data_IF_211283464986
#
_entry.id   IF_211283464986
#
_cell.length_a   1.000
_cell.length_b   1.000
_cell.length_c   1.000
_cell.angle_alpha   90.00
_cell.angle_beta   90.00
_cell.angle_gamma   90.00
#
_symmetry.space_group_name_H-M   'P 1'
#
loop_
_entity.id
_entity.type
_entity.pdbx_description
1 polymer ?
#
# COMPACT_ATOMS: atom_id res chain seq x y z
N UNK A 1 1.68 25.32 14.64
CA UNK A 1 2.92 25.39 13.51
C UNK A 1 2.46 25.35 12.54
N UNK A 2 1.28 25.94 12.36
CA UNK A 2 0.78 25.67 10.69
C UNK A 2 1.44 25.96 9.00
N UNK A 3 2.19 26.90 9.34
CA UNK A 3 3.14 27.65 8.18
C UNK A 3 3.79 26.30 7.33
N UNK A 4 4.43 25.82 7.96
CA UNK A 4 5.06 24.34 8.06
C UNK A 4 4.94 23.57 7.20
N UNK A 5 3.97 22.85 7.44
CA UNK A 5 2.62 21.85 6.72
C UNK A 5 2.43 22.46 5.39
N UNK A 6 1.41 23.46 5.74
CA UNK A 6 1.29 24.02 3.86
C UNK A 6 2.33 24.75 2.98
N UNK A 7 3.75 24.87 4.21
CA UNK A 7 4.81 24.94 2.67
C UNK A 7 5.15 24.06 1.92
N UNK A 8 5.47 22.48 3.23
CA UNK A 8 5.47 20.90 2.64
C UNK A 8 4.47 20.99 1.74
N UNK A 9 3.24 21.03 1.68
CA UNK A 9 2.00 20.16 0.93
C UNK A 9 2.06 21.52 -0.55
N UNK A 10 2.89 22.74 -0.41
CA UNK A 10 3.17 23.14 -1.53
C UNK A 10 3.95 22.63 -2.05
N UNK A 11 5.12 22.46 -1.78
CA UNK A 11 6.41 21.77 -2.22
C UNK A 11 6.36 20.64 -2.86
N UNK A 12 5.43 19.37 -2.27
CA UNK A 12 4.17 18.56 -2.87
C UNK A 12 3.88 18.53 -4.47
N UNK A 13 3.07 19.65 -4.41
CA UNK A 13 2.01 20.42 -5.86
C UNK A 13 3.20 20.54 -6.54
N UNK A 14 4.08 21.54 -5.75
CA UNK A 14 4.94 21.75 -7.02
C UNK A 14 5.65 20.75 -7.60
N UNK A 15 6.42 19.72 -7.36
CA UNK A 15 7.05 18.81 -7.57
C UNK A 15 6.62 18.10 -8.32
N UNK A 16 5.15 17.92 -8.42
CA UNK A 16 3.79 17.12 -9.07
C UNK A 16 3.76 18.06 -10.37
N UNK A 17 3.60 19.18 -10.23
CA UNK A 17 3.87 20.23 -11.24
C UNK A 17 4.85 19.86 -12.30
N UNK A 18 6.05 20.20 -11.68
CA UNK A 18 7.19 19.88 -12.34
C UNK A 18 7.51 18.98 -13.49
N UNK A 19 7.49 18.02 -12.41
CA UNK A 19 7.49 16.52 -13.14
C UNK A 19 5.99 16.59 -14.24
N UNK A 20 5.33 16.29 -14.28
CA UNK A 20 4.03 17.00 -15.27
C UNK A 20 4.38 17.43 -16.35
N UNK A 21 5.41 18.63 -16.13
CA UNK A 21 5.69 19.47 -17.63
C UNK A 21 7.19 19.12 -18.03
N UNK A 22 7.96 18.13 -16.88
CA UNK A 22 8.87 17.42 -17.58
C UNK A 22 9.19 15.89 -18.40
N UNK A 23 7.49 15.56 -18.09
CA UNK A 23 7.25 14.34 -18.76
C UNK A 23 6.26 14.00 -19.78
N UNK A 24 5.46 15.83 -19.56
CA UNK A 24 4.36 15.75 -20.41
C UNK A 24 3.11 14.11 -19.90
N UNK A 25 3.44 13.89 -18.90
CA UNK A 25 1.95 13.16 -18.27
C UNK A 25 1.14 13.36 -17.30
N UNK A 26 -0.11 14.00 -17.39
CA UNK A 26 -0.92 13.88 -16.77
C UNK A 26 -1.21 13.64 -15.26
N UNK A 27 0.11 13.65 -14.82
CA UNK A 27 -0.24 13.13 -13.20
C UNK A 27 -1.38 14.07 -12.22
N UNK A 28 -1.74 15.22 -12.37
CA UNK A 28 -2.53 15.70 -11.36
C UNK A 28 -4.05 14.69 -11.89
N UNK A 29 -4.34 14.57 -12.74
CA UNK A 29 -5.61 13.61 -13.20
C UNK A 29 -5.71 12.65 -13.81
N UNK A 30 -4.16 11.85 -13.26
CA UNK A 30 -3.96 10.45 -13.35
C UNK A 30 -5.23 9.46 -12.32
N UNK A 31 -5.24 8.37 -12.82
CA UNK A 31 -6.20 7.36 -11.87
C UNK A 31 -4.73 7.04 -10.75
N UNK A 32 -5.45 6.95 -9.44
CA UNK A 32 -4.51 5.93 -8.17
C UNK A 32 -4.04 4.48 -8.62
N UNK A 33 -5.46 3.95 -9.16
CA UNK A 33 -4.76 2.48 -9.99
C UNK A 33 -3.94 2.36 -11.31
N UNK A 34 -3.00 2.65 -11.34
CA UNK A 34 -2.07 2.68 -12.98
C UNK A 34 -2.26 1.36 -13.40
N UNK A 35 -2.77 0.20 -13.01
CA UNK A 35 -3.16 -1.32 -13.58
C UNK A 35 -3.36 -2.30 -11.88
N UNK A 36 -4.01 -3.02 -12.73
CA UNK A 36 -4.57 -4.32 -11.84
C UNK A 36 -5.03 -5.37 -12.93
N UNK A 37 -4.82 -6.64 -12.24
CA UNK A 37 -4.97 -7.99 -12.20
C UNK A 37 -5.94 -8.30 -13.45
N UNK A 38 -6.13 -8.93 -14.29
CA UNK A 38 -7.17 -8.90 -15.42
C UNK A 38 -8.10 -9.99 -14.80
N UNK A 39 -7.82 -10.94 -14.03
CA UNK A 39 -8.51 -11.90 -13.06
C UNK A 39 -8.22 -12.14 -11.74
N UNK A 40 -9.22 -12.70 -10.87
CA UNK A 40 -8.91 -13.03 -9.46
C UNK A 40 -8.53 -14.04 -9.46
N UNK A 41 -7.02 -14.51 -8.66
CA UNK A 41 -6.44 -15.79 -8.50
C UNK A 41 -6.51 -16.01 -7.01
N UNK A 42 -7.08 -17.42 -6.82
CA UNK A 42 -7.29 -18.24 -5.34
C UNK A 42 -6.43 -19.36 -5.24
N UNK A 43 -5.40 -19.30 -4.62
CA UNK A 43 -4.65 -20.74 -4.49
C UNK A 43 -5.33 -21.31 -3.29
N UNK A 44 -5.58 -22.68 -3.70
CA UNK A 44 -6.20 -23.59 -3.03
C UNK A 44 -5.35 -23.91 -1.54
N UNK A 45 -5.91 -24.37 -0.09
CA UNK A 45 -5.25 -24.50 0.62
C UNK A 45 -5.24 -26.28 0.38
N UNK A 46 -3.86 -27.36 1.06
CA UNK A 46 -4.18 -28.57 0.69
C UNK A 46 -5.26 -28.63 1.66
N UNK A 47 -6.33 -30.12 1.34
CA UNK A 47 -7.33 -30.47 2.07
C UNK A 47 -7.14 -31.49 3.17
N UNK A 48 -6.08 -32.22 2.72
CA UNK A 48 -5.74 -33.42 4.07
C UNK A 48 -3.94 -33.78 4.28
N UNK A 49 -3.63 -32.83 4.83
CA UNK A 49 -2.74 -32.91 6.13
C UNK A 49 -2.04 -34.42 6.20
N UNK A 50 -1.82 -35.31 4.49
CA UNK A 50 -1.39 -36.70 5.35
C UNK A 50 0.30 -36.25 5.59
N UNK A 51 -0.22 -36.93 7.62
CA UNK A 51 1.60 -36.53 7.66
C UNK A 51 2.64 -37.85 6.94
N UNK A 52 2.52 -37.73 5.84
CA UNK A 52 3.53 -38.80 5.03
C UNK A 52 4.85 -38.12 4.34
N UNK A 53 5.80 -38.57 5.16
CA UNK A 53 6.90 -38.27 4.83
C UNK A 53 7.53 -38.76 3.54
N UNK A 54 7.31 -39.36 2.64
CA UNK A 54 7.57 -39.60 1.65
C UNK A 54 7.20 -38.92 -0.01
N UNK A 55 5.62 -38.52 0.01
CA UNK A 55 5.39 -37.29 -0.65
C UNK A 55 5.87 -35.96 0.13
N UNK A 56 6.84 -35.75 0.95
CA UNK A 56 7.15 -34.57 1.11
C UNK A 56 8.67 -34.76 0.28
N UNK A 57 9.51 -35.81 0.56
CA UNK A 57 10.62 -35.98 -0.47
C UNK A 57 10.59 -35.72 -1.93
N UNK A 58 9.46 -35.84 -2.47
CA UNK A 58 9.20 -35.61 -3.73
C UNK A 58 8.70 -34.25 -4.48
N UNK A 59 8.35 -33.44 -2.91
CA UNK A 59 8.37 -32.05 -3.10
C UNK A 59 9.10 -31.58 -2.63
N UNK A 60 10.01 -31.68 -2.03
CA UNK A 60 11.54 -31.26 -1.97
C UNK A 60 12.43 -30.86 -2.44
N UNK A 61 12.39 -31.79 -3.56
CA UNK A 61 13.36 -31.72 -4.79
C UNK A 61 13.00 -30.67 -5.68
N UNK A 62 11.36 -29.99 -6.20
CA UNK A 62 11.02 -28.97 -6.80
C UNK A 62 10.51 -27.79 -6.28
N UNK A 63 10.49 -27.19 -4.85
CA UNK A 63 9.78 -26.14 -4.40
C UNK A 63 10.18 -26.01 -3.36
N UNK A 64 11.80 -25.19 -3.23
CA UNK A 64 12.30 -25.00 -2.02
C UNK A 64 12.10 -23.77 -1.25
N UNK A 65 11.49 -22.75 -2.02
CA UNK A 65 11.17 -21.18 -1.71
C UNK A 65 9.79 -21.17 -1.16
N UNK A 66 8.59 -21.84 -1.87
CA UNK A 66 6.77 -21.77 -1.06
C UNK A 66 7.41 -22.62 0.36
N UNK A 67 8.30 -23.28 0.62
CA UNK A 67 8.46 -23.56 1.65
C UNK A 67 8.22 -22.75 2.70
N UNK A 68 8.78 -21.18 2.91
CA UNK A 68 8.30 -20.15 4.19
C UNK A 68 6.61 -19.82 3.87
N UNK A 69 6.24 -19.76 2.87
CA UNK A 69 4.83 -19.38 2.59
C UNK A 69 3.77 -20.74 3.06
N UNK A 70 4.46 -21.45 2.79
CA UNK A 70 3.62 -23.00 3.43
C UNK A 70 3.82 -23.27 4.42
N UNK A 71 5.03 -23.23 4.94
CA UNK A 71 5.89 -23.45 6.24
C UNK A 71 4.67 -22.41 7.38
N UNK A 72 4.78 -21.07 6.78
CA UNK A 72 3.78 -19.90 7.39
C UNK A 72 1.58 -20.63 7.26
N UNK A 73 1.45 -21.31 6.39
CA UNK A 73 0.08 -22.09 6.10
C UNK A 73 0.43 -22.82 6.74
N UNK A 74 1.30 -24.04 6.83
CA UNK A 74 1.29 -25.45 7.51
C UNK A 74 1.50 -25.39 8.88
N UNK A 75 2.35 -24.30 9.31
CA UNK A 75 2.29 -24.31 11.31
C UNK A 75 1.13 -23.83 12.08
N UNK A 76 -0.49 -23.54 11.31
CA UNK A 76 -1.55 -23.52 11.85
C UNK A 76 -1.54 -22.14 12.72
N UNK A 77 -0.99 -20.92 12.04
CA UNK A 77 -1.02 -19.73 12.87
C UNK A 77 -0.29 -19.50 14.43
N UNK A 78 1.11 -20.11 14.45
CA UNK A 78 2.10 -19.21 15.08
C UNK A 78 2.92 -18.56 14.26
N UNK A 79 2.29 -17.47 14.47
CA UNK A 79 3.47 -16.46 15.08
C UNK A 79 4.98 -16.01 13.98
N UNK A 80 5.38 -15.64 12.85
CA UNK A 80 6.53 -14.85 13.15
C UNK A 80 6.15 -13.37 13.55
N UNK A 81 6.57 -14.28 15.13
CA UNK A 81 6.64 -13.04 15.69
C UNK A 81 6.15 -11.60 15.43
N UNK A 82 5.51 -10.98 15.63
CA UNK A 82 4.84 -9.60 15.34
C UNK A 82 5.56 -9.25 17.12
N UNK A 83 6.29 -9.79 17.83
CA UNK A 83 6.34 -9.28 18.92
C UNK A 83 7.63 -8.26 18.70
N UNK A 84 8.15 -8.30 17.48
CA UNK A 84 9.17 -7.14 16.89
C UNK A 84 9.45 -7.07 15.22
N UNK A 85 8.19 -6.14 14.79
CA UNK A 85 7.97 -5.61 14.59
C UNK A 85 6.59 -4.33 14.66
N UNK A 86 6.24 -3.96 15.45
CA UNK A 86 5.48 -2.62 15.01
C UNK A 86 5.54 -2.00 13.99
N UNK A 87 4.57 -2.12 13.29
CA UNK A 87 4.51 -0.91 11.77
C UNK A 87 5.48 0.17 12.94
N UNK A 88 6.48 0.27 12.51
CA UNK A 88 7.52 1.47 12.64
C UNK A 88 6.59 2.18 13.45
N UNK A 89 6.72 2.90 14.61
CA UNK A 89 5.56 3.82 14.88
C UNK A 89 6.79 5.43 14.59
N UNK A 90 7.82 5.27 14.30
CA UNK A 90 9.10 6.54 13.95
C UNK A 90 8.96 5.66 12.33
N UNK A 91 9.29 7.25 11.41
CA UNK A 91 9.69 7.18 10.24
C UNK A 91 10.99 6.38 9.98
N UNK A 92 11.88 6.93 11.19
CA UNK A 92 13.17 6.33 11.70
C UNK A 92 13.12 4.80 11.84
N UNK A 93 12.53 4.06 12.30
CA UNK A 93 12.47 2.73 12.38
C UNK A 93 12.09 2.25 10.87
N UNK A 94 11.13 2.44 10.46
CA UNK A 94 10.54 2.17 9.38
C UNK A 94 11.71 2.37 7.88
N UNK A 95 12.79 3.58 8.11
CA UNK A 95 13.82 3.70 7.27
C UNK A 95 15.03 2.55 7.60
N UNK A 96 15.10 2.65 8.94
CA UNK A 96 16.30 1.55 9.33
C UNK A 96 15.38 0.27 8.42
N UNK A 97 14.62 -0.23 8.54
CA UNK A 97 13.81 -1.57 7.91
C UNK A 97 13.97 -1.17 6.28
N UNK A 98 13.65 -0.38 5.83
CA UNK A 98 13.97 0.04 4.19
C UNK A 98 15.06 0.47 3.72
N UNK A 99 15.99 0.92 4.70
CA UNK A 99 17.25 0.92 4.23
C UNK A 99 17.36 -0.51 3.25
N UNK A 100 17.59 0.11 2.26
CA UNK A 100 17.29 -0.68 0.47
C UNK A 100 18.10 -1.77 0.79
N UNK A 101 19.43 -1.65 1.52
CA UNK A 101 20.29 -2.66 1.55
C UNK A 101 19.56 -4.45 2.17
N UNK A 102 18.77 -4.06 2.83
CA UNK A 102 18.28 -5.26 3.89
C UNK A 102 17.69 -6.20 3.28
N UNK A 103 16.69 -5.80 2.47
CA UNK A 103 15.96 -6.54 1.59
C UNK A 103 16.95 -7.40 0.18
N UNK A 104 17.29 -6.38 -0.29
CA UNK A 104 18.36 -6.68 -1.10
C UNK A 104 19.88 -7.71 -1.16
N UNK A 105 20.31 -7.23 0.38
CA UNK A 105 21.45 -8.41 0.73
C UNK A 105 20.48 -9.63 1.92
N UNK A 106 19.10 -9.60 2.12
CA UNK A 106 18.55 -11.26 2.24
C UNK A 106 18.43 -12.08 0.57
N UNK A 107 18.02 -10.96 -0.57
CA UNK A 107 18.39 -11.92 -1.43
C UNK A 107 19.55 -12.32 -2.01
N UNK A 108 20.13 -11.49 -2.03
CA UNK A 108 21.81 -11.54 -2.25
C UNK A 108 22.35 -13.14 -1.61
N UNK A 109 21.97 -13.16 0.22
CA UNK A 109 21.92 -14.45 0.93
C UNK A 109 21.06 -15.38 0.27
N UNK A 110 20.35 -15.43 -0.08
CA UNK A 110 19.59 -16.25 -0.77
C UNK A 110 19.68 -16.65 -2.48
N UNK A 111 21.21 -16.12 -2.67
CA UNK A 111 21.70 -16.41 -3.99
C UNK A 111 21.47 -15.59 -5.02
N UNK A 112 20.22 -14.71 -4.90
CA UNK A 112 20.11 -13.68 -6.21
C UNK A 112 20.89 -13.01 -6.85
N UNK A 113 21.14 -12.50 -7.93
CA UNK A 113 21.58 -11.75 -8.55
C UNK A 113 21.57 -10.40 -8.59
N UNK A 114 21.86 -9.32 -7.32
CA UNK A 114 21.44 -8.41 -6.96
C UNK A 114 22.97 -7.34 -6.79
N UNK A 115 22.61 -6.20 -7.93
CA UNK A 115 23.97 -5.46 -8.19
C UNK A 115 24.14 -4.45 -6.82
N UNK A 116 25.55 -4.62 -6.83
CA UNK A 116 26.02 -3.35 -5.55
C UNK A 116 25.57 -2.14 -5.46
N UNK A 117 25.14 -1.86 -6.58
CA UNK A 117 24.43 -0.31 -6.74
C UNK A 117 23.18 0.01 -5.99
N UNK A 118 22.42 -0.96 -5.69
CA UNK A 118 21.11 -1.74 -4.63
C UNK A 118 21.65 -0.99 -3.34
N UNK A 119 23.11 -1.79 -2.96
CA UNK A 119 23.61 -2.06 -1.35
C UNK A 119 24.05 -0.27 -1.02
N UNK A 120 24.43 0.48 -2.16
CA UNK A 120 24.84 2.02 -2.35
C UNK A 120 23.94 2.57 -1.58
N UNK A 121 24.44 3.83 -0.66
CA UNK A 121 23.19 4.56 0.51
C UNK A 121 21.62 5.32 -0.46
N UNK A 122 21.01 5.79 0.42
CA UNK A 122 19.79 6.42 0.08
C UNK A 122 18.59 6.92 -1.24
N UNK A 123 18.28 5.88 -1.85
CA UNK A 123 17.77 6.38 -2.64
C UNK A 123 16.10 5.82 -1.86
N UNK A 124 15.45 6.41 -1.32
CA UNK A 124 14.58 6.42 -0.61
C UNK A 124 13.03 6.87 -1.56
N UNK A 125 11.92 6.09 -1.86
CA UNK A 125 10.89 6.23 -2.25
C UNK A 125 9.75 7.18 -1.08
N UNK A 126 9.47 8.33 -0.89
CA UNK A 126 8.59 8.61 0.16
C UNK A 126 7.16 8.04 0.06
N UNK A 127 7.00 7.53 -1.02
CA UNK A 127 5.38 7.04 -1.35
C UNK A 127 5.17 6.00 -0.62
N UNK A 128 6.09 5.17 -0.59
CA UNK A 128 6.44 3.67 0.14
C UNK A 128 6.22 3.71 1.96
N UNK A 129 6.43 4.61 2.25
CA UNK A 129 6.80 5.27 3.92
C UNK A 129 5.07 5.37 3.88
N UNK A 130 4.70 6.26 3.66
CA UNK A 130 3.11 7.08 3.65
C UNK A 130 2.14 5.86 3.34
N UNK A 131 2.30 5.46 1.90
CA UNK A 131 1.15 4.25 2.29
C UNK A 131 1.57 3.12 3.24
N UNK A 132 2.83 2.71 3.70
CA UNK A 132 2.64 1.86 4.56
C UNK A 132 1.90 2.28 6.51
N UNK A 133 2.39 3.45 6.34
CA UNK A 133 1.49 4.38 7.77
C UNK A 133 0.08 4.31 7.52
N UNK A 134 -0.38 4.50 6.26
CA UNK A 134 -1.88 5.08 6.21
C UNK A 134 -2.26 3.31 5.81
N UNK A 135 -2.11 1.98 5.64
CA UNK A 135 -2.25 1.01 6.18
C UNK A 135 -2.20 0.63 7.97
N UNK A 136 -1.16 0.84 8.52
CA UNK A 136 -2.08 0.67 9.81
C UNK A 136 -2.71 1.73 10.76
N UNK A 137 -3.25 3.23 9.75
CA UNK A 137 -3.93 4.24 10.46
C UNK A 137 -5.64 3.06 10.24
N UNK A 138 -5.69 2.97 9.12
CA UNK A 138 -6.58 2.04 8.06
C UNK A 138 -7.27 0.87 9.31
N UNK A 139 -6.07 0.17 9.37
CA UNK A 139 -5.93 -1.35 10.18
C UNK A 139 -6.76 -0.76 11.93
N UNK A 140 -6.56 0.12 12.46
CA UNK A 140 -6.81 0.67 13.64
C UNK A 140 -8.02 1.00 13.67
N UNK A 141 -8.65 1.79 12.65
CA UNK A 141 -10.17 2.74 12.34
C UNK A 141 -9.92 4.20 12.03
N UNK A 142 -8.61 4.70 12.30
CA UNK A 142 -8.32 6.00 12.60
C UNK A 142 -8.60 7.14 10.95
N UNK A 143 -8.56 6.02 9.98
CA UNK A 143 -8.62 6.95 8.65
C UNK A 143 -9.85 6.63 8.29
N UNK A 144 -11.21 5.93 8.89
CA UNK A 144 -12.21 6.57 8.21
C UNK A 144 -13.20 7.70 9.15
N UNK A 145 -13.83 8.10 8.30
CA UNK A 145 -14.95 8.98 8.56
C UNK A 145 -15.99 8.79 9.63
N UNK A 146 -16.30 7.71 9.67
CA UNK A 146 -17.17 7.29 10.57
C UNK A 146 -17.16 7.03 12.09
N UNK A 147 -16.13 7.44 12.65
CA UNK A 147 -15.43 7.58 13.87
C UNK A 147 -15.65 8.76 14.45
N UNK A 148 -15.73 9.65 13.33
CA UNK A 148 -16.10 11.21 13.48
C UNK A 148 -17.89 11.66 13.33
N UNK A 149 -18.33 11.03 13.00
CA UNK A 149 -19.68 10.81 12.58
C UNK A 149 -20.68 10.19 13.54
N UNK A 150 -21.46 11.40 14.01
CA UNK A 150 -21.68 10.91 15.71
C UNK A 150 -23.49 9.70 15.59
N UNK A 151 -23.03 9.33 13.78
CA UNK A 151 -23.74 8.26 13.11
C UNK A 151 -23.22 7.02 13.26
N UNK A 152 -22.57 6.26 14.22
CA UNK A 152 -22.27 5.03 14.37
C UNK A 152 -23.46 3.99 13.28
N UNK A 153 -22.87 3.87 12.42
CA UNK A 153 -23.69 2.43 11.39
C UNK A 153 -23.10 1.54 11.57
N UNK A 154 -24.15 0.15 12.26
CA UNK A 154 -23.83 -0.90 12.78
C UNK A 154 -23.35 -1.71 11.45
N UNK A 155 -23.85 -1.44 10.26
CA UNK A 155 -23.32 -1.70 8.97
C UNK A 155 -21.99 -1.58 8.50
N UNK A 156 -20.92 -0.50 8.93
CA UNK A 156 -19.90 -0.28 8.97
C UNK A 156 -18.84 -1.36 9.94
N UNK A 157 -19.49 -1.36 11.08
CA UNK A 157 -18.33 -2.51 12.03
C UNK A 157 -18.52 -3.93 11.57
N UNK A 158 -19.87 -4.25 11.12
CA UNK A 158 -19.82 -5.74 10.37
C UNK A 158 -19.09 -5.69 9.20
N UNK A 159 -19.49 -4.57 8.09
CA UNK A 159 -18.19 -4.84 6.71
C UNK A 159 -16.93 -4.79 7.43
N UNK A 160 -16.19 -3.75 8.25
CA UNK A 160 -14.88 -4.25 8.58
C UNK A 160 -14.21 -4.84 9.41
N UNK A 161 -15.15 -5.33 10.36
CA UNK A 161 -14.90 -7.16 11.12
C UNK A 161 -14.83 -7.65 10.17
N UNK A 162 -15.71 -8.08 9.07
CA UNK A 162 -15.41 -9.55 8.11
C UNK A 162 -14.09 -9.30 7.19
N UNK A 163 -14.31 -7.80 6.63
CA UNK A 163 -12.92 -7.70 5.92
C UNK A 163 -11.59 -7.97 6.91
N UNK A 164 -11.30 -7.20 7.99
CA UNK A 164 -10.42 -6.77 8.59
C UNK A 164 -9.96 -9.10 8.96
N UNK A 165 -10.89 -9.58 9.70
CA UNK A 165 -10.47 -11.47 9.32
C UNK A 165 -10.12 -12.17 8.62
N UNK A 166 -10.58 -10.92 6.87
CA UNK A 166 -10.03 -12.21 5.83
C UNK A 166 -8.32 -11.82 5.80
N UNK A 167 -8.10 -10.01 5.87
CA UNK A 167 -6.62 -10.47 6.29
C UNK A 167 -5.45 -10.97 7.53
N UNK A 168 -4.83 -11.68 6.04
CA UNK A 168 -3.76 -12.40 7.17
C UNK A 168 -2.31 -12.24 7.09
N UNK A 169 -1.77 -11.63 6.23
CA UNK A 169 -0.75 -10.89 6.59
C UNK A 169 -0.63 -9.76 5.69
N UNK A 170 0.27 -8.44 6.25
CA UNK A 170 0.23 -7.77 5.22
C UNK A 170 2.20 -7.36 5.19
N UNK A 171 2.59 -7.71 4.19
CA UNK A 171 4.05 -7.35 4.40
C UNK A 171 5.02 -6.08 3.50
N UNK A 172 5.64 -5.32 4.14
CA UNK A 172 6.62 -4.53 3.38
C UNK A 172 7.73 -5.44 2.50
N UNK A 173 8.05 -5.00 1.42
CA UNK A 173 9.44 -5.23 0.63
C UNK A 173 9.68 -6.68 0.80
N UNK A 174 8.47 -7.74 -0.38
CA UNK A 174 8.76 -9.08 -0.24
C UNK A 174 8.81 -9.67 -1.21
N UNK A 175 10.18 -10.37 -1.46
CA UNK A 175 11.33 -10.74 -2.23
C UNK A 175 10.39 -12.14 -2.96
N UNK A 176 9.59 -12.19 -4.26
CA UNK A 176 9.04 -13.42 -5.00
C UNK A 176 9.88 -14.11 -5.48
N UNK A 177 9.75 -15.80 -4.47
CA UNK A 177 10.61 -16.91 -5.51
C UNK A 177 10.62 -16.85 -6.24
N UNK A 178 11.97 -16.29 -7.25
CA UNK A 178 11.83 -16.50 -8.91
C UNK A 178 13.09 -17.52 -9.04
N UNK A 179 12.15 -19.26 -8.92
CA UNK A 179 13.36 -19.79 -8.98
C UNK A 179 13.43 -20.15 -10.63
N UNK A 180 12.58 -20.38 -11.68
CA UNK A 180 12.70 -20.48 -12.99
C UNK A 180 13.48 -19.96 -13.94
N UNK A 181 14.25 -18.84 -13.62
CA UNK A 181 14.97 -17.63 -14.61
C UNK A 181 16.31 -18.41 -14.48
N UNK A 182 16.90 -18.36 -15.37
CA UNK A 182 18.59 -18.43 -15.77
C UNK A 182 19.09 -17.18 -15.15
N UNK A 183 18.26 -16.11 -14.99
CA UNK A 183 19.08 -15.15 -14.76
C UNK A 183 18.54 -14.95 -12.81
N UNK A 184 19.03 -15.10 -12.15
CA UNK A 184 18.71 -15.03 -10.41
C UNK A 184 18.25 -13.59 -10.27
N UNK A 185 17.49 -12.68 -10.87
CA UNK A 185 17.25 -11.42 -10.58
C UNK A 185 16.04 -11.59 -9.73
N UNK A 186 16.07 -10.69 -8.27
CA UNK A 186 14.75 -11.05 -7.78
C UNK A 186 13.83 -10.05 -7.99
N UNK A 187 12.63 -10.37 -8.11
CA UNK A 187 11.75 -9.65 -7.80
C UNK A 187 11.29 -9.12 -6.41
N UNK A 188 11.21 -7.95 -6.14
CA UNK A 188 10.67 -7.44 -4.89
C UNK A 188 9.26 -6.32 -5.44
N UNK A 189 8.39 -6.89 -4.31
CA UNK A 189 6.77 -6.04 -4.54
C UNK A 189 7.07 -5.11 -3.45
N UNK A 190 6.41 -4.09 -3.45
CA UNK A 190 6.86 -3.02 -2.18
C UNK A 190 5.45 -3.53 -1.25
N UNK A 191 4.57 -3.93 -1.55
CA UNK A 191 3.57 -4.95 -0.49
C UNK A 191 2.96 -6.04 -0.75
N UNK A 192 2.89 -6.64 -0.05
CA UNK A 192 2.11 -7.90 -0.48
C UNK A 192 0.90 -8.10 1.14
N UNK A 193 0.15 -8.20 0.26
CA UNK A 193 -1.40 -8.65 1.50
C UNK A 193 -1.59 -10.11 1.10
N UNK A 194 -1.63 -10.73 2.39
CA UNK A 194 -2.38 -12.00 1.92
C UNK A 194 -3.46 -12.73 2.41
N UNK A 195 -4.58 -12.45 1.63
CA UNK A 195 -6.19 -12.37 2.11
C UNK A 195 -6.69 -13.81 1.79
N UNK A 196 -7.64 -14.48 3.28
CA UNK A 196 -8.37 -15.26 2.73
C UNK A 196 -9.72 -15.05 2.43
N UNK A 197 -9.53 -15.65 1.57
CA UNK A 197 -11.18 -15.81 0.08
C UNK A 197 -11.87 -16.69 0.43
N UNK A 198 -11.73 -17.90 0.87
CA UNK A 198 -12.69 -18.97 2.18
C UNK A 198 -11.94 -19.66 2.68
N UNK A 199 -12.60 -20.62 2.96
CA UNK A 199 -12.39 -21.42 4.71
C UNK A 199 -10.96 -22.13 3.99
N UNK A 200 -10.59 -22.60 2.81
CA UNK A 200 -9.87 -22.76 2.51
C UNK A 200 -9.13 -22.67 1.13
N UNK A 201 -8.85 -21.06 0.54
CA UNK A 201 -8.94 -20.52 -0.05
C UNK A 201 -7.35 -18.99 0.66
N UNK A 202 -6.85 -18.94 -0.29
CA UNK A 202 -5.86 -17.79 -0.19
C UNK A 202 -5.66 -17.02 -2.06
N UNK A 203 -6.04 -15.12 -1.19
CA UNK A 203 -5.40 -14.60 -2.64
C UNK A 203 -4.18 -13.84 -2.14
N UNK A 204 -3.26 -13.50 -3.17
CA UNK A 204 -1.88 -13.00 -2.71
C UNK A 204 -1.91 -11.99 -3.38
N UNK A 205 -2.17 -10.25 -2.99
CA UNK A 205 -2.33 -9.66 -3.33
C UNK A 205 -1.05 -8.72 -3.22
N UNK A 206 -0.27 -8.51 -4.50
CA UNK A 206 1.11 -7.23 -4.49
C UNK A 206 0.57 -6.27 -5.04
N UNK A 207 1.32 -5.31 -4.33
CA UNK A 207 1.03 -3.62 -5.01
C UNK A 207 2.50 -3.35 -5.08
N UNK A 208 3.02 -2.93 -6.29
CA UNK A 208 3.46 -1.99 -6.80
C UNK A 208 3.82 -0.76 -6.58
N UNK A 209 4.54 0.26 -6.25
CA UNK A 209 4.82 1.85 -6.03
C UNK A 209 5.18 1.88 -7.62
N UNK A 210 4.23 2.39 -8.54
CA UNK A 210 5.11 2.88 -9.46
C UNK A 210 5.89 4.29 -9.53
N UNK A 211 7.13 4.49 -9.59
CA UNK A 211 8.01 5.31 -9.39
C UNK A 211 8.05 6.18 -10.45
N UNK A 212 8.31 7.91 -10.62
CA UNK A 212 8.08 8.57 -11.47
C UNK A 212 9.00 8.52 -12.53
N UNK A 213 10.19 7.86 -12.11
CA UNK A 213 11.54 7.45 -12.90
C UNK A 213 10.99 6.04 -13.76
N UNK A 214 10.14 4.87 -13.22
CA UNK A 214 9.77 3.76 -13.90
C UNK A 214 8.57 3.73 -14.63
N UNK A 215 7.52 4.99 -14.45
CA UNK A 215 7.12 5.35 -15.55
C UNK A 215 7.20 6.22 -16.71
N UNK A 216 8.53 6.59 -16.50
CA UNK A 216 9.19 7.57 -17.40
C UNK A 216 10.06 6.63 -18.08
N UNK A 217 10.73 5.68 -17.57
CA UNK A 217 11.45 4.83 -18.69
C UNK A 217 10.67 3.83 -19.45
N UNK A 218 10.03 4.61 -20.61
CA UNK A 218 9.15 3.51 -21.82
C UNK A 218 9.97 2.34 -22.74
N UNK A 219 11.06 2.34 -22.10
CA UNK A 219 11.93 1.54 -22.97
C UNK A 219 12.58 0.38 -21.83
N UNK A 220 12.24 0.23 -20.57
CA UNK A 220 12.10 -0.85 -19.81
C UNK A 220 10.82 -1.63 -20.08
N UNK A 221 11.56 -2.85 -20.50
CA UNK A 221 10.18 -4.29 -20.93
C UNK A 221 9.54 -4.60 -19.56
N UNK A 222 8.76 -4.10 -18.90
CA UNK A 222 7.98 -4.47 -17.96
C UNK A 222 6.73 -5.34 -17.99
N UNK A 223 7.16 -5.86 -19.04
CA UNK A 223 5.65 -6.67 -20.02
C UNK A 223 5.66 -8.24 -19.47
N UNK A 224 6.77 -8.82 -19.16
CA UNK A 224 7.16 -10.36 -19.06
C UNK A 224 7.26 -10.69 -17.78
N UNK A 225 7.42 -9.82 -16.80
CA UNK A 225 6.95 -10.95 -15.34
C UNK A 225 5.59 -10.42 -14.48
N UNK A 226 4.96 -10.13 -15.72
CA UNK A 226 3.53 -9.92 -14.82
C UNK A 226 2.72 -11.51 -15.33
N UNK A 227 3.34 -11.75 -16.12
CA UNK A 227 2.19 -13.36 -16.48
C UNK A 227 2.61 -13.91 -15.96
N UNK A 228 4.37 -13.93 -15.44
CA UNK A 228 4.56 -14.64 -14.28
C UNK A 228 4.23 -15.13 -13.21
N UNK A 229 3.94 -13.94 -12.66
CA UNK A 229 3.65 -12.77 -11.27
C UNK A 229 1.97 -13.90 -11.32
N UNK A 230 1.17 -13.57 -12.20
CA UNK A 230 -0.07 -14.34 -12.18
C UNK A 230 -0.05 -15.53 -12.05
N UNK A 231 0.80 -16.24 -12.85
CA UNK A 231 1.14 -17.97 -13.07
C UNK A 231 1.48 -18.29 -11.32
N UNK A 232 2.25 -17.81 -11.01
CA UNK A 232 2.48 -18.01 -9.27
C UNK A 232 1.31 -17.42 -8.52
N UNK A 233 0.16 -16.95 -8.86
CA UNK A 233 -1.05 -17.02 -8.21
C UNK A 233 -0.97 -15.33 -7.54
N UNK A 234 -0.23 -14.58 -7.91
CA UNK A 234 -0.16 -13.36 -7.72
C UNK A 234 -0.93 -11.99 -8.36
N UNK A 235 -1.96 -11.39 -8.26
CA UNK A 235 -2.57 -10.29 -8.08
C UNK A 235 -1.93 -9.35 -7.62
N UNK A 236 -1.09 -8.69 -9.11
CA UNK A 236 -0.24 -6.93 -9.15
C UNK A 236 -0.69 -5.81 -9.62
N UNK A 237 -1.61 -5.43 -8.40
CA UNK A 237 -2.15 -3.88 -8.21
C UNK A 237 -0.63 -2.76 -8.24
N UNK A 238 -0.62 -1.74 -9.40
CA UNK A 238 0.33 -0.79 -9.89
C UNK A 238 -0.38 0.43 -9.25
N UNK A 239 0.16 0.87 -8.83
CA UNK A 239 -0.16 2.72 -7.93
C UNK A 239 1.14 3.56 -8.02
N UNK A 240 -0.45 4.84 -8.32
CA UNK A 240 0.90 5.92 -8.65
C UNK A 240 1.63 6.09 -7.44
N UNK A 241 2.81 6.45 -7.86
CA UNK A 241 3.51 6.92 -6.16
C UNK A 241 3.29 8.81 -5.80
N UNK A 242 3.17 9.50 -6.61
CA UNK A 242 2.40 10.36 -6.61
C UNK A 242 1.58 10.40 -5.94
N UNK A 243 0.59 9.81 -6.30
CA UNK A 243 -0.97 9.94 -5.26
C UNK A 243 -0.57 9.69 -3.84
N UNK A 244 0.53 8.42 -3.70
CA UNK A 244 0.93 8.19 -1.86
C UNK A 244 1.57 9.35 -1.70
N UNK A 245 2.03 10.12 -1.68
CA UNK A 245 2.28 11.38 -1.67
C UNK A 245 1.66 12.25 -1.21
N UNK A 246 0.32 12.40 -1.75
CA UNK A 246 -0.50 13.72 -1.85
C UNK A 246 -2.19 12.85 -0.69
N UNK A 247 -1.92 11.84 -0.92
CA UNK A 247 -2.96 10.91 0.11
C UNK A 247 -2.71 9.43 0.04
N UNK A 248 -1.89 9.07 1.03
CA UNK A 248 -1.71 7.40 1.29
C UNK A 248 -2.66 6.82 1.38
N UNK A 249 -3.66 7.20 2.30
CA UNK A 249 -5.06 6.75 2.39
C UNK A 249 -5.95 6.49 1.25
N UNK A 250 -6.31 7.17 0.39
CA UNK A 250 -6.77 7.06 -0.84
C UNK A 250 -6.29 5.84 -1.50
N UNK A 251 -4.91 6.12 -1.60
CA UNK A 251 -4.16 4.86 -2.23
C UNK A 251 -4.58 3.55 -2.24
N UNK A 252 -4.81 3.45 -0.70
CA UNK A 252 -5.08 2.06 0.09
C UNK A 252 -6.43 2.01 -0.12
N UNK A 253 -7.15 2.83 -0.12
CA UNK A 253 -8.85 2.49 0.28
C UNK A 253 -9.12 2.52 -1.38
N UNK A 254 -8.68 2.90 -2.89
CA UNK A 254 -8.67 2.45 -4.15
C UNK A 254 -8.13 1.06 -4.37
N UNK A 255 -6.98 0.37 -3.64
CA UNK A 255 -6.27 -0.67 -4.23
C UNK A 255 -7.69 -1.88 -3.49
N UNK A 256 -8.20 -1.32 -2.34
CA UNK A 256 -8.86 -2.33 -0.72
C UNK A 256 -10.18 -2.15 -1.93
N UNK A 257 -10.72 -1.33 -2.95
CA UNK A 257 -12.05 -1.07 -3.28
C UNK A 257 -11.62 -2.21 -4.80
N UNK A 258 -10.58 -2.08 -5.67
CA UNK A 258 -10.25 -2.53 -6.66
C UNK A 258 -9.92 -4.24 -6.33
N UNK A 259 -9.33 -4.22 -5.74
CA UNK A 259 -9.29 -6.14 -5.33
C UNK A 259 -10.27 -6.44 -4.77
N UNK A 260 -11.15 -5.90 -4.36
CA UNK A 260 -12.83 -6.24 -4.23
C UNK A 260 -12.93 -7.09 -2.74
N UNK A 261 -12.16 -6.96 -1.98
CA UNK A 261 -11.44 -7.19 -0.44
C UNK A 261 -12.08 -6.11 0.33
N UNK A 262 -12.42 -5.09 0.25
CA UNK A 262 -13.42 -4.11 0.93
C UNK A 262 -13.55 -3.28 0.27
N UNK A 263 -14.94 -3.37 -1.05
CA UNK A 263 -15.09 -2.65 -2.11
C UNK A 263 -15.70 -1.05 -1.39
N UNK A 264 -16.34 -1.07 0.10
CA UNK A 264 -17.06 0.15 0.58
C UNK A 264 -15.73 1.12 0.90
N UNK A 265 -14.30 0.37 1.44
CA UNK A 265 -13.73 1.61 1.74
C UNK A 265 -13.48 2.83 1.17
N UNK A 266 -13.78 3.01 0.07
CA UNK A 266 -13.89 4.81 -0.28
C UNK A 266 -15.05 5.41 0.29
N UNK A 267 -16.05 4.86 0.48
CA UNK A 267 -17.29 5.44 1.03
C UNK A 267 -16.92 6.40 1.99
N UNK A 268 -16.23 5.48 3.15
CA UNK A 268 -15.66 5.35 4.46
C UNK A 268 -14.60 6.84 4.43
N UNK A 269 -13.89 6.87 3.48
CA UNK A 269 -12.63 8.04 3.29
C UNK A 269 -13.29 9.39 3.55
N UNK A 270 -13.09 10.29 4.28
CA UNK A 270 -12.70 11.73 3.81
C UNK A 270 -12.30 12.22 2.89
N UNK A 271 -12.87 12.99 1.63
CA UNK A 271 -11.82 13.68 0.55
C UNK A 271 -11.99 12.12 -0.80
N UNK A 272 -12.56 10.90 -0.48
CA UNK A 272 -12.81 10.59 -1.67
C UNK A 272 -13.69 10.72 -2.81
N UNK A 273 -13.93 11.79 -2.82
CA UNK A 273 -14.98 12.63 -3.21
C UNK A 273 -14.02 13.61 -4.44
N UNK A 274 -12.49 14.07 -3.81
CA UNK A 274 -11.84 14.81 -4.64
C UNK A 274 -11.50 14.03 -6.03
N UNK A 275 -11.18 14.36 -6.94
CA UNK A 275 -10.78 13.26 -7.95
C UNK A 275 -9.56 13.49 -8.96
N UNK A 276 -9.00 14.79 -8.25
CA UNK A 276 -8.14 15.12 -9.53
C UNK A 276 -6.71 15.86 -7.74
N UNK A 277 -5.31 15.57 -7.97
CA UNK A 277 -5.08 16.34 -7.13
C UNK A 277 -4.82 17.76 -6.81
N UNK A 278 -5.92 18.48 -7.99
CA UNK A 278 -5.88 19.78 -7.92
C UNK A 278 -6.99 20.39 -7.01
N UNK A 279 -8.38 19.39 -6.61
CA UNK A 279 -8.93 19.70 -6.35
C UNK A 279 -8.59 19.51 -4.62
N UNK A 280 -6.94 18.79 -3.95
CA UNK A 280 -6.50 18.70 -2.73
C UNK A 280 -6.54 20.69 -2.48
N UNK A 281 -6.91 21.52 -1.99
CA UNK A 281 -7.40 22.61 -1.87
C UNK A 281 -8.24 22.99 -0.67
N UNK A 282 -7.53 23.73 0.23
CA UNK A 282 -8.16 23.99 1.87
C UNK A 282 -9.34 25.06 1.27
N UNK A 283 -10.60 24.31 1.55
CA UNK A 283 -11.44 25.44 1.84
C UNK A 283 -11.63 26.76 2.34
N UNK A 284 -10.67 26.96 3.12
CA UNK A 284 -10.76 28.18 4.15
C UNK A 284 -9.53 29.34 4.04
N UNK A 285 -8.64 28.70 3.43
CA UNK A 285 -7.24 29.47 3.44
C UNK A 285 -6.65 29.17 1.96
N UNK A 286 -7.52 28.33 0.95
CA UNK A 286 -6.77 28.12 -0.24
C UNK A 286 -5.54 27.63 -0.87
N UNK A 287 -4.80 27.06 0.21
CA UNK A 287 -3.61 26.23 0.28
C UNK A 287 -3.76 24.99 -0.05
N UNK A 288 -2.93 24.52 -0.32
CA UNK A 288 -2.80 23.07 -0.94
C UNK A 288 -3.07 22.41 0.29
N UNK A 289 -3.29 20.96 -0.01
CA UNK A 289 -3.99 20.19 0.56
C UNK A 289 -2.80 18.73 0.14
N UNK A 290 -1.97 17.81 1.44
CA UNK A 290 -1.80 16.25 1.76
C UNK A 290 -2.06 16.11 2.61
N UNK A 291 -2.32 14.69 2.47
CA UNK A 291 -2.92 13.73 4.30
C UNK A 291 -2.06 13.23 4.51
N UNK A 292 -0.97 13.29 5.19
CA UNK A 292 0.46 12.19 5.81
C UNK A 292 0.01 11.88 7.22
N UNK A 293 -1.44 12.50 7.52
CA UNK A 293 -1.91 12.01 8.94
C UNK A 293 -3.44 12.01 8.22
N UNK A 294 -4.09 11.20 9.16
CA UNK A 294 -5.56 10.41 9.12
C UNK A 294 -6.69 12.31 9.45
N UNK A 295 -6.38 12.85 10.34
CA UNK A 295 -7.04 13.56 10.77
C UNK A 295 -6.71 14.76 10.29
N UNK A 296 -5.87 14.87 9.25
CA UNK A 296 -5.65 16.50 8.34
C UNK A 296 -6.77 17.23 8.07
N UNK A 297 -6.94 16.30 6.88
CA UNK A 297 -8.62 17.13 6.48
C UNK A 297 -9.08 16.98 7.09
N UNK A 298 -10.09 17.84 7.16
CA UNK A 298 -11.71 18.06 7.99
C UNK A 298 -13.02 18.41 7.23
N UNK A 299 -13.94 17.82 7.42
CA UNK A 299 -14.97 18.70 6.86
C UNK A 299 -15.48 19.98 8.00
N UNK A 300 -15.80 20.96 6.96
CA UNK A 300 -16.20 22.23 7.74
C UNK A 300 -17.08 22.68 6.94
N UNK A 301 -18.39 23.35 7.59
CA UNK A 301 -19.53 23.81 7.08
C UNK A 301 -19.56 25.28 6.89
N UNK A 302 -19.40 25.70 6.00
CA UNK A 302 -19.08 27.61 5.06
C UNK A 302 -20.70 27.73 4.68
N UNK A 303 -21.48 28.43 5.59
CA UNK A 303 -22.77 28.56 5.00
C UNK A 303 -23.68 27.12 4.80
N UNK A 304 -23.98 27.11 3.55
CA UNK A 304 -24.81 25.74 3.20
C UNK A 304 -23.65 24.68 2.61
N UNK A 305 -22.91 25.35 2.28
CA UNK A 305 -21.60 24.71 1.58
C UNK A 305 -20.88 23.56 2.41
N UNK A 306 -20.85 22.08 2.31
CA UNK A 306 -19.54 21.40 3.01
C UNK A 306 -18.47 21.32 2.37
N UNK A 307 -16.80 21.64 3.10
CA UNK A 307 -15.97 21.77 2.62
C UNK A 307 -14.84 21.08 3.16
N UNK A 308 -13.50 21.15 2.32
CA UNK A 308 -12.53 20.20 3.44
C UNK A 308 -11.55 21.33 3.22
N UNK A 309 -11.51 21.25 4.52
CA UNK A 309 -10.03 22.23 5.02
C UNK A 309 -9.16 21.74 6.15
N UNK A 310 -8.03 22.10 6.51
CA UNK A 310 -6.75 21.74 7.08
C UNK A 310 -7.20 21.63 9.08
N UNK A 311 -6.97 20.63 8.69
CA UNK A 311 -7.47 20.68 10.78
C UNK A 311 -7.40 22.43 11.35
N UNK A 312 -6.08 22.41 11.56
CA UNK A 312 -5.76 23.99 12.10
C UNK A 312 -6.36 25.40 11.49
N UNK A 313 -6.87 25.30 10.25
CA UNK A 313 -7.96 26.07 9.53
C UNK A 313 -9.75 26.28 10.45
N UNK A 314 -10.03 24.83 10.76
CA UNK A 314 -11.17 24.33 11.12
C UNK A 314 -10.81 25.24 12.87
N UNK A 315 -9.70 24.51 13.69
CA UNK A 315 -9.47 24.80 14.91
C UNK A 315 -9.87 26.58 15.60
N UNK A 316 -8.97 27.08 14.35
CA UNK A 316 -8.71 28.96 14.08
C UNK A 316 -10.39 29.61 14.17
N UNK A 317 -11.14 28.57 12.95
CA UNK A 317 -12.29 29.12 12.53
C UNK A 317 -13.51 29.04 13.85
N UNK A 318 -13.45 27.91 14.59
CA UNK A 318 -13.82 27.17 16.12
C UNK A 318 -14.03 28.62 17.53
N UNK A 319 -12.15 28.87 17.19
CA UNK A 319 -11.82 30.00 18.27
C UNK A 319 -12.07 31.36 17.60
N UNK A 320 -12.26 31.96 16.75
CA UNK A 320 -12.29 33.01 16.35
C UNK A 320 -14.21 33.23 15.85
N UNK A 321 -14.86 32.16 16.24
CA UNK A 321 -16.27 31.92 16.44
C UNK A 321 -17.22 32.43 18.13
N UNK A 322 -16.17 32.81 19.14
CA UNK A 322 -16.74 32.85 20.10
C UNK A 322 -16.39 34.14 20.83
#
# INVERSE_FOLDING_TARGET
MPILEIQRAEKIHDYIQKLEKLTNLPLRSSPVILSSPRQQISLELPREVKQSYEYVEQLYEDISEHELLFKAIKTGWEYINSGYKIVPTSKEDYFQQINKSYVFQVAKERGYSVSDDYLKEHKFCYGQYEMYYAVHEIMQRNAFDFLLSKSYSQNFIHTYTNWYKCVKLISSQFIIPLTSTVQKNPHILDQLWVVSHNINQLRLLGIEIMGEGEFLSRNQRKTNNTVLLNQLGYEIYQVASWWCRVDPYRVICEFLKASGIFPDATKYLIGAELNTIDEYVCGICHAPMVRWGWDWIQRYQIGNKTVLAHKDCVARKHHAGH
#
